data_IF_798393643976
#
_entry.id   IF_798393643976
#
_cell.length_a   1.000
_cell.length_b   1.000
_cell.length_c   1.000
_cell.angle_alpha   90.00
_cell.angle_beta   90.00
_cell.angle_gamma   90.00
#
_symmetry.space_group_name_H-M   'P 1'
#
loop_
_entity.id
_entity.type
_entity.pdbx_description
1 polymer ?
#
# COMPACT_ATOMS: atom_id res chain seq x y z
N UNK A 1 -25.87 -4.84 4.08
CA UNK A 1 -25.19 -4.46 3.52
C UNK A 1 -25.86 -2.93 3.53
N UNK A 2 -25.02 -1.97 3.76
CA UNK A 2 -25.39 -0.67 4.20
C UNK A 2 -26.48 0.38 3.47
N UNK A 3 -26.33 -0.34 1.66
CA UNK A 3 -26.78 0.24 0.57
C UNK A 3 -25.96 1.49 -0.13
N UNK A 4 -25.16 1.64 0.56
CA UNK A 4 -24.17 2.56 0.01
C UNK A 4 -23.54 2.17 -1.24
N UNK A 5 -23.68 3.17 -2.70
CA UNK A 5 -22.54 3.15 -3.04
C UNK A 5 -21.49 3.53 -3.55
N UNK A 6 -20.33 2.48 -3.19
CA UNK A 6 -18.93 2.70 -3.04
C UNK A 6 -18.50 3.35 -4.38
N UNK A 7 -18.97 2.04 -5.34
CA UNK A 7 -18.00 2.00 -6.17
C UNK A 7 -17.56 3.33 -7.12
N UNK A 8 -18.99 3.72 -7.37
CA UNK A 8 -18.83 5.19 -8.33
C UNK A 8 -18.77 6.28 -7.54
N UNK A 9 -18.30 6.62 -6.25
CA UNK A 9 -17.91 7.28 -5.68
C UNK A 9 -16.57 7.50 -5.29
N UNK A 10 -15.95 6.67 -4.93
CA UNK A 10 -14.36 5.49 -5.07
C UNK A 10 -13.50 6.09 -5.74
N UNK A 11 -12.16 6.76 -5.60
CA UNK A 11 -11.35 7.13 -6.94
C UNK A 11 -10.14 6.64 -5.95
N UNK A 12 -9.22 5.93 -6.57
CA UNK A 12 -7.89 5.00 -5.89
C UNK A 12 -6.98 6.07 -6.95
N UNK A 13 -6.03 6.62 -6.25
CA UNK A 13 -4.25 7.00 -6.99
C UNK A 13 -4.09 5.60 -7.88
N UNK A 14 -3.85 6.08 -9.14
CA UNK A 14 -2.60 4.97 -9.35
C UNK A 14 -1.15 5.15 -9.46
N UNK A 15 -0.87 6.02 -8.16
CA UNK A 15 0.23 6.41 -7.32
C UNK A 15 0.66 5.69 -6.29
N UNK A 16 -0.62 5.33 -5.64
CA UNK A 16 -1.00 4.70 -4.13
C UNK A 16 0.27 3.27 -4.03
N UNK A 17 0.95 3.42 -3.15
CA UNK A 17 1.62 1.82 -2.98
C UNK A 17 0.89 0.74 -2.23
N UNK A 18 0.82 -0.29 -2.87
CA UNK A 18 0.33 -1.47 -2.02
C UNK A 18 0.93 -2.27 -1.38
N UNK A 19 0.03 -2.29 -0.73
CA UNK A 19 0.31 -3.50 1.21
C UNK A 19 0.27 -4.69 0.44
N UNK A 20 1.47 -5.23 0.53
CA UNK A 20 1.62 -6.82 0.51
C UNK A 20 1.83 -7.72 1.76
N UNK A 21 1.53 -9.13 1.64
CA UNK A 21 1.46 -10.19 3.06
C UNK A 21 2.67 -9.90 3.73
N UNK A 22 3.76 -9.94 2.92
CA UNK A 22 5.19 -9.47 2.80
C UNK A 22 5.33 -8.67 3.98
N UNK A 23 5.04 -7.18 3.76
CA UNK A 23 4.82 -6.36 4.61
C UNK A 23 4.79 -6.42 5.84
N UNK A 24 3.48 -7.23 6.27
CA UNK A 24 3.14 -7.81 7.62
C UNK A 24 4.11 -8.34 8.02
N UNK A 25 4.54 -9.51 7.44
CA UNK A 25 5.59 -10.30 8.21
C UNK A 25 7.33 -8.99 8.18
N UNK A 26 7.54 -8.65 7.63
CA UNK A 26 8.75 -7.47 7.64
C UNK A 26 8.01 -6.73 9.15
N UNK A 27 6.92 -6.28 9.09
CA UNK A 27 6.77 -5.59 10.64
C UNK A 27 7.23 -6.49 11.70
N UNK A 28 7.04 -7.67 12.08
CA UNK A 28 7.20 -8.01 12.70
C UNK A 28 8.80 -8.11 13.52
N UNK A 29 9.43 -7.66 12.93
CA UNK A 29 10.35 -7.41 12.91
C UNK A 29 11.06 -5.88 14.27
N UNK A 30 9.72 -5.39 13.95
CA UNK A 30 9.71 -3.81 14.67
C UNK A 30 9.11 -3.98 15.86
N UNK A 31 9.70 -3.54 17.31
CA UNK A 31 8.81 -3.65 18.14
C UNK A 31 8.80 -2.41 18.96
N UNK A 32 7.70 -1.46 17.80
CA UNK A 32 7.50 -0.08 18.83
C UNK A 32 6.19 0.09 18.93
N UNK A 33 5.25 -0.91 18.98
CA UNK A 33 3.72 -0.59 19.44
C UNK A 33 2.96 -1.05 17.89
N UNK A 34 3.42 -1.14 16.79
CA UNK A 34 2.97 -1.27 15.56
C UNK A 34 1.57 -1.63 15.30
N UNK A 35 0.41 -1.11 14.48
CA UNK A 35 -0.16 -2.16 14.25
C UNK A 35 -0.40 -3.13 13.54
N UNK A 36 0.36 -4.04 13.12
CA UNK A 36 0.71 -5.11 12.45
C UNK A 36 0.06 -5.22 11.45
N UNK A 37 -0.12 -3.98 10.50
CA UNK A 37 -0.51 -4.23 9.22
C UNK A 37 0.45 -3.78 8.00
N UNK A 38 1.82 -3.46 7.96
CA UNK A 38 2.84 -3.83 7.42
C UNK A 38 3.14 -1.79 6.75
N UNK A 39 2.84 -1.20 7.56
CA UNK A 39 2.71 0.36 7.05
C UNK A 39 4.08 0.57 7.24
N UNK A 40 5.09 0.11 8.03
CA UNK A 40 6.09 0.53 8.10
C UNK A 40 7.19 0.40 6.81
N UNK A 41 7.61 -0.73 6.75
CA UNK A 41 8.07 -1.70 5.47
C UNK A 41 7.29 -1.43 4.17
N UNK A 42 6.21 -1.23 3.92
CA UNK A 42 5.92 -0.61 2.55
C UNK A 42 6.21 0.96 2.37
N UNK A 43 6.36 1.39 3.55
CA UNK A 43 6.35 2.86 3.31
C UNK A 43 8.24 3.08 2.81
N UNK A 44 9.10 1.35 3.87
CA UNK A 44 10.20 1.50 3.42
C UNK A 44 10.57 1.20 2.00
N UNK A 45 9.71 0.56 1.63
CA UNK A 45 9.99 -0.05 0.06
C UNK A 45 9.54 1.34 -0.77
N UNK A 46 8.29 1.91 -0.73
CA UNK A 46 8.50 3.22 -1.16
C UNK A 46 9.59 4.42 -1.02
N UNK A 47 10.36 4.25 0.08
CA UNK A 47 11.41 4.79 -0.22
C UNK A 47 12.96 4.43 -0.43
N UNK A 48 12.85 3.23 -0.39
CA UNK A 48 14.05 2.66 -0.79
C UNK A 48 13.87 2.22 -2.70
N UNK A 49 12.53 2.79 -3.05
CA UNK A 49 11.97 2.81 -4.43
C UNK A 49 11.80 1.08 -5.33
N UNK A 50 11.65 0.61 -4.00
CA UNK A 50 11.43 -1.09 -4.99
C UNK A 50 9.61 -1.85 -4.56
N UNK A 51 8.84 -0.76 -3.58
CA UNK A 51 7.93 -0.86 -3.57
C UNK A 51 6.91 -0.72 -5.04
N UNK A 52 5.50 -1.68 -4.88
CA UNK A 52 4.61 -1.81 -5.85
C UNK A 52 3.62 -0.97 -5.98
N UNK A 53 2.83 -0.21 -6.98
CA UNK A 53 1.93 0.59 -7.13
C UNK A 53 0.81 0.43 -7.63
N UNK A 54 -0.27 1.40 -7.65
CA UNK A 54 -1.66 1.01 -8.04
C UNK A 54 -1.41 0.79 -9.68
N UNK A 55 -0.66 1.54 -10.20
CA UNK A 55 -0.50 0.97 -11.80
C UNK A 55 0.28 0.21 -12.10
N UNK A 56 1.15 0.15 -11.15
CA UNK A 56 2.15 -1.67 -11.54
C UNK A 56 1.18 -2.91 -11.43
N UNK A 57 0.16 -2.92 -10.42
CA UNK A 57 -0.58 -4.06 -9.93
C UNK A 57 -2.21 -4.02 -11.19
N UNK A 58 -2.22 -2.91 -11.63
CA UNK A 58 -3.11 -3.00 -13.10
C UNK A 58 -2.50 -3.70 -14.41
N UNK A 59 -1.15 -3.46 -14.14
CA UNK A 59 -0.44 -4.06 -15.75
C UNK A 59 0.01 -5.33 -14.86
N UNK A 60 -0.86 -6.62 -15.66
CA UNK A 60 -0.28 -8.41 -14.98
C UNK A 60 1.26 -8.53 -14.99
N UNK A 61 2.26 -8.18 -16.27
CA UNK A 61 3.65 -8.31 -16.50
C UNK A 61 4.29 -8.01 -15.62
N UNK A 62 4.17 -6.47 -15.54
CA UNK A 62 4.70 -5.79 -14.42
C UNK A 62 4.70 -6.04 -13.22
N UNK A 63 3.42 -6.42 -12.68
CA UNK A 63 2.73 -6.97 -11.04
C UNK A 63 3.86 -8.06 -10.86
N UNK A 64 3.94 -9.49 -11.96
CA UNK A 64 3.98 -10.21 -11.88
C UNK A 64 5.58 -10.58 -11.73
N UNK A 65 6.73 -9.69 -12.34
CA UNK A 65 7.67 -9.68 -12.34
C UNK A 65 8.45 -8.80 -10.72
N UNK A 66 7.53 -7.86 -10.49
CA UNK A 66 7.64 -7.24 -9.78
C UNK A 66 7.40 -7.67 -7.94
N UNK A 67 6.56 -8.37 -8.22
CA UNK A 67 6.05 -9.19 -6.98
C UNK A 67 6.59 -10.45 -6.79
N UNK A 68 7.58 -11.20 -7.66
CA UNK A 68 8.46 -12.14 -7.47
C UNK A 68 10.04 -11.65 -6.90
N UNK A 69 9.96 -10.58 -7.37
CA UNK A 69 11.41 -10.05 -7.14
C UNK A 69 11.50 -9.64 -5.43
N UNK A 70 10.01 -8.61 -5.17
CA UNK A 70 9.78 -8.78 -3.68
C UNK A 70 9.63 -9.51 -3.01
N UNK A 71 9.01 -10.67 -3.40
CA UNK A 71 8.96 -11.76 -2.47
C UNK A 71 10.15 -12.73 -2.14
N UNK A 72 11.07 -12.60 -3.27
CA UNK A 72 12.59 -12.96 -3.13
C UNK A 72 12.55 -12.15 -2.21
N UNK A 73 13.32 -11.06 -2.14
CA UNK A 73 13.77 -10.31 -1.19
C UNK A 73 13.28 -10.62 -0.04
N UNK A 74 12.16 -10.66 0.34
CA UNK A 74 11.57 -10.28 1.43
C UNK A 74 11.53 -11.77 2.43
N UNK A 75 11.57 -12.87 1.64
CA UNK A 75 11.98 -14.19 2.40
C UNK A 75 13.27 -14.30 2.14
N UNK A 76 14.28 -13.82 1.84
CA UNK A 76 15.62 -13.87 1.65
C UNK A 76 15.61 -13.55 3.35
N UNK A 77 14.97 -12.40 3.48
CA UNK A 77 15.24 -11.34 4.92
C UNK A 77 14.43 -11.97 6.15
N UNK A 78 13.15 -12.30 5.53
CA UNK A 78 12.86 -13.64 6.58
C UNK A 78 13.66 -14.65 7.15
N UNK A 79 14.45 -15.57 6.42
CA UNK A 79 15.14 -16.30 6.25
C UNK A 79 16.53 -15.85 7.68
N UNK A 80 17.08 -14.71 7.24
CA UNK A 80 17.87 -14.23 7.86
C UNK A 80 17.52 -13.32 9.49
N UNK A 81 16.25 -13.59 9.14
CA UNK A 81 15.88 -12.85 10.89
C UNK A 81 15.38 -13.72 11.75
N UNK A 82 15.06 -15.50 11.22
CA UNK A 82 14.25 -16.84 11.51
C UNK A 82 13.13 -16.14 11.41
N UNK A 83 12.36 -15.38 10.77
CA UNK A 83 10.90 -15.23 10.65
C UNK A 83 10.58 -16.47 9.87
N UNK A 84 9.97 -17.73 10.14
CA UNK A 84 9.25 -18.50 9.09
C UNK A 84 7.77 -18.45 9.34
N UNK A 85 7.76 -17.85 7.69
CA UNK A 85 5.88 -18.03 7.71
C UNK A 85 5.92 -18.36 6.26
N UNK A 86 5.74 -19.56 5.94
CA UNK A 86 5.32 -20.29 4.26
C UNK A 86 4.27 -19.10 3.22
N UNK A 87 4.92 -18.53 2.23
CA UNK A 87 3.78 -17.59 1.63
C UNK A 87 3.41 -18.53 0.44
N UNK A 88 2.25 -18.78 0.07
CA UNK A 88 1.69 -19.46 -1.21
C UNK A 88 1.78 -17.70 -2.06
N UNK A 89 2.76 -17.99 -2.31
CA UNK A 89 3.34 -16.66 -3.66
C UNK A 89 2.24 -16.68 -4.84
N UNK A 90 1.54 -17.77 -5.15
CA UNK A 90 1.05 -18.34 -6.11
C UNK A 90 -1.23 -17.80 -6.25
N UNK A 91 -1.20 -18.55 -4.87
CA UNK A 91 -2.65 -17.94 -4.01
C UNK A 91 -2.66 -16.39 -4.03
N UNK A 92 -0.97 -15.86 -3.28
CA UNK A 92 -2.07 -14.31 -2.81
C UNK A 92 -1.14 -13.39 -4.88
N UNK A 93 -0.87 -13.73 -5.68
CA UNK A 93 -0.85 -13.43 -6.92
C UNK A 93 -2.17 -13.27 -7.31
N UNK A 94 -3.04 -14.67 -7.36
CA UNK A 94 -4.13 -15.11 -7.81
C UNK A 94 -4.89 -13.98 -7.18
N UNK A 95 -5.06 -13.83 -6.06
CA UNK A 95 -6.20 -12.77 -5.08
C UNK A 95 -5.96 -11.53 -5.56
N UNK A 96 -4.60 -10.53 -5.54
CA UNK A 96 -4.21 -9.54 -6.24
C UNK A 96 -4.62 -9.26 -7.54
N UNK A 97 -4.50 -10.04 -8.55
CA UNK A 97 -5.06 -10.34 -9.71
C UNK A 97 -6.74 -10.08 -9.43
N UNK A 98 -7.48 -10.45 -8.61
CA UNK A 98 -8.94 -10.73 -8.40
C UNK A 98 -8.92 -8.99 -7.88
N UNK A 99 -8.37 -8.73 -7.31
CA UNK A 99 -8.38 -7.09 -6.88
C UNK A 99 -7.85 -6.11 -7.55
N UNK A 100 -6.82 -6.20 -8.86
CA UNK A 100 -6.72 -5.99 -9.78
C UNK A 100 -8.35 -4.96 -10.55
N UNK A 101 -9.05 -6.20 -11.01
CA UNK A 101 -9.92 -6.09 -11.92
C UNK A 101 -10.89 -5.17 -11.08
N UNK A 102 -11.39 -6.01 -9.78
CA UNK A 102 -12.11 -4.86 -9.09
C UNK A 102 -12.37 -3.56 -8.76
N UNK A 103 -10.66 -2.80 -8.67
CA UNK A 103 -10.47 -1.80 -8.43
C UNK A 103 -10.13 -1.47 -9.75
N UNK A 104 -9.71 -1.71 -11.05
CA UNK A 104 -9.46 -1.09 -12.07
C UNK A 104 -11.00 -0.25 -12.51
N UNK A 105 -12.03 -0.51 -12.44
CA UNK A 105 -12.74 1.00 -12.49
C UNK A 105 -12.84 2.31 -11.78
N UNK A 106 -12.43 2.21 -10.80
CA UNK A 106 -12.27 3.08 -9.66
C UNK A 106 -11.21 3.77 -9.83
N UNK A 107 -9.94 3.76 -10.31
CA UNK A 107 -8.53 4.16 -10.35
C UNK A 107 -7.81 5.25 -11.18
N UNK A 108 -7.79 6.40 -11.24
CA UNK A 108 -7.56 7.92 -11.90
C UNK A 108 -6.01 7.83 -11.48
N UNK A 109 -5.80 9.16 -11.68
CA UNK A 109 -4.93 10.27 -11.50
C UNK A 109 -5.58 10.96 -10.94
N UNK A 110 -5.40 11.05 -9.57
CA UNK A 110 -6.10 11.62 -7.98
C UNK A 110 -5.53 13.13 -8.32
N UNK A 111 -4.25 13.10 -8.53
CA UNK A 111 -3.56 14.45 -8.61
C UNK A 111 -4.08 15.64 -9.69
N UNK A 112 -4.30 14.74 -10.77
CA UNK A 112 -5.38 15.33 -11.99
C UNK A 112 -6.48 15.90 -11.06
N UNK A 113 -7.35 15.46 -10.75
CA UNK A 113 -8.73 15.15 -10.43
C UNK A 113 -8.84 16.17 -9.65
N UNK A 114 -7.79 16.41 -8.11
CA UNK A 114 -8.15 17.04 -7.25
C UNK A 114 -7.50 18.87 -7.64
N UNK A 115 -6.87 18.47 -8.77
CA UNK A 115 -6.50 20.07 -9.25
C UNK A 115 -7.49 20.90 -9.97
N UNK A 116 -8.32 19.71 -11.09
CA UNK A 116 -9.29 20.30 -11.83
C UNK A 116 -10.28 20.86 -10.88
N UNK A 117 -10.84 19.97 -10.06
CA UNK A 117 -11.35 20.32 -8.50
C UNK A 117 -11.30 21.12 -8.19
N UNK A 118 -10.11 21.69 -7.72
CA UNK A 118 -9.93 22.89 -7.18
C UNK A 118 -9.87 24.48 -8.20
N UNK A 119 -9.43 24.01 -9.41
CA UNK A 119 -9.84 25.12 -10.11
C UNK A 119 -10.94 25.83 -10.44
N UNK A 120 -11.58 24.48 -10.71
CA UNK A 120 -12.99 24.61 -10.94
C UNK A 120 -13.96 25.41 -9.43
N UNK A 121 -13.62 26.15 -8.87
CA UNK A 121 -14.15 26.08 -7.66
C UNK A 121 -14.70 25.27 -6.53
N UNK A 122 -14.68 24.05 -6.74
CA UNK A 122 -14.95 23.24 -5.85
C UNK A 122 -14.30 22.73 -4.50
N UNK A 123 -15.41 22.43 -3.92
CA UNK A 123 -14.73 22.46 -2.00
C UNK A 123 -14.47 20.94 -1.89
N UNK A 124 -12.93 20.99 -1.54
CA UNK A 124 -12.37 19.56 -1.19
C UNK A 124 -11.88 19.60 0.10
N UNK A 125 -12.28 18.95 1.29
CA UNK A 125 -12.13 18.78 2.58
C UNK A 125 -10.76 17.15 2.46
N UNK A 126 -9.94 17.44 3.05
CA UNK A 126 -8.99 16.61 3.22
C UNK A 126 -8.96 15.67 4.32
N UNK A 127 -9.24 14.64 4.68
CA UNK A 127 -9.16 14.01 5.89
C UNK A 127 -7.64 13.46 6.49
N UNK A 128 -7.35 13.87 7.23
CA UNK A 128 -5.90 13.34 8.06
C UNK A 128 -5.98 12.51 8.55
N UNK A 129 -5.09 11.58 8.49
CA UNK A 129 -4.37 11.09 9.89
C UNK A 129 -2.97 10.59 9.94
N UNK A 130 -2.70 10.22 10.79
CA UNK A 130 -3.08 10.10 11.90
C UNK A 130 -2.95 11.41 12.85
N UNK A 131 -2.22 11.37 14.39
CA UNK A 131 -2.93 12.62 14.62
C UNK A 131 -1.14 12.86 14.85
N UNK A 132 -0.53 14.11 15.25
CA UNK A 132 0.60 15.30 15.00
C UNK A 132 1.79 15.00 15.30
N UNK A 133 1.32 14.12 16.49
CA UNK A 133 2.10 13.61 17.54
C UNK A 133 2.83 12.07 17.46
N UNK A 134 2.31 11.35 16.52
CA UNK A 134 2.86 10.40 15.91
C UNK A 134 3.52 10.88 14.18
N UNK A 135 4.06 11.89 13.84
CA UNK A 135 3.94 12.50 12.64
C UNK A 135 5.64 11.66 12.46
N UNK A 136 6.52 10.98 11.34
CA UNK A 136 7.78 10.75 11.16
C UNK A 136 8.69 11.90 11.72
N UNK A 137 8.47 12.85 11.38
CA UNK A 137 9.59 13.84 11.70
C UNK A 137 9.61 14.61 12.84
N UNK A 138 8.27 15.24 13.37
CA UNK A 138 7.76 15.95 14.47
C UNK A 138 7.22 15.04 15.54
N UNK A 139 7.06 13.84 15.77
CA UNK A 139 6.50 13.02 16.35
C UNK A 139 7.87 12.73 17.50
N UNK A 140 7.06 11.97 18.41
CA UNK A 140 7.81 11.03 19.37
C UNK A 140 8.69 9.85 18.59
N UNK A 141 9.76 9.92 17.75
CA UNK A 141 10.39 9.13 17.13
C UNK A 141 11.10 8.59 18.51
N UNK A 142 11.19 7.26 18.45
CA UNK A 142 10.81 6.19 16.80
C UNK A 142 9.31 5.90 17.23
N UNK A 143 8.52 6.66 18.30
CA UNK A 143 6.97 5.70 18.36
C UNK A 143 5.59 6.43 17.28
N UNK A 144 6.45 6.59 17.00
CA UNK A 144 5.13 7.46 15.46
C UNK A 144 4.85 6.48 13.95
N UNK A 145 4.19 6.69 13.09
CA UNK A 145 4.04 6.06 12.30
C UNK A 145 4.43 6.28 10.47
#
# INVERSE_FOLDING_TARGET
>A
QAGVDVRSQLRISNRAHILLPFHKLMERRIHIGTTLRGIGPCYEDKAGRRGIRVVDLLDRVTFCRMFEEMAREKQTLADAFDIAEPFDLKAIREEFDAYAERLRPMVCDTATLLNEAIRAGKQVLFEGAQGTMLDLDHGTYPFVT
#
